data_IF_351712713496
#
_entry.id   IF_351712713496
#
_cell.length_a   1.000
_cell.length_b   1.000
_cell.length_c   1.000
_cell.angle_alpha   90.00
_cell.angle_beta   90.00
_cell.angle_gamma   90.00
#
_symmetry.space_group_name_H-M   'P 1'
#
loop_
_entity.id
_entity.type
_entity.pdbx_description
1 polymer ?
#
# COMPACT_ATOMS: atom_id res chain seq x y z
N UNK A 1 -13.82 10.61 10.06
CA UNK A 1 -12.43 11.55 10.65
C UNK A 1 -11.78 12.80 9.51
N UNK A 2 -12.11 13.98 9.75
CA UNK A 2 -12.06 14.93 8.58
C UNK A 2 -10.93 14.59 7.89
N UNK A 3 -10.83 14.17 6.70
CA UNK A 3 -9.68 14.36 5.30
C UNK A 3 -8.88 15.80 5.30
N UNK A 4 -8.99 16.93 5.84
CA UNK A 4 -8.93 17.95 6.01
C UNK A 4 -8.08 18.10 7.22
N UNK A 5 -7.92 17.63 7.99
CA UNK A 5 -7.55 17.13 9.33
C UNK A 5 -6.03 16.29 9.21
N UNK A 6 -6.56 15.19 7.98
CA UNK A 6 -5.48 14.01 7.66
C UNK A 6 -4.32 14.88 6.67
N UNK A 7 -4.80 15.74 5.89
CA UNK A 7 -3.64 16.39 5.08
C UNK A 7 -3.25 17.42 5.68
N UNK A 8 -3.15 17.92 6.79
CA UNK A 8 -2.46 19.13 7.78
C UNK A 8 -1.75 18.17 8.65
N UNK A 9 -1.50 16.97 8.76
CA UNK A 9 -1.44 16.09 9.89
C UNK A 9 0.02 15.00 9.41
N UNK A 10 -0.43 14.66 7.94
CA UNK A 10 0.20 13.31 7.07
C UNK A 10 1.16 14.06 5.83
N UNK A 11 1.72 13.51 5.32
CA UNK A 11 2.50 13.72 3.72
C UNK A 11 1.61 13.12 3.12
N UNK A 12 0.68 12.85 2.70
CA UNK A 12 -0.35 12.48 1.92
C UNK A 12 0.16 12.21 0.48
N UNK A 13 0.68 13.50 -0.02
CA UNK A 13 0.81 13.77 -1.76
C UNK A 13 2.13 14.73 -1.51
N UNK A 14 3.01 14.64 -2.63
CA UNK A 14 4.07 15.59 -2.74
C UNK A 14 3.07 17.34 -3.69
N UNK A 15 3.64 18.25 -3.16
CA UNK A 15 2.72 19.66 -3.10
C UNK A 15 2.70 19.29 -4.80
N UNK A 16 3.31 19.19 -5.80
CA UNK A 16 3.72 19.31 -6.91
C UNK A 16 2.42 18.78 -7.65
N UNK A 17 1.83 17.84 -6.63
CA UNK A 17 0.71 16.66 -7.58
C UNK A 17 -0.52 17.15 -6.69
N UNK A 18 -0.47 17.83 -5.82
CA UNK A 18 -1.54 17.54 -4.19
C UNK A 18 -2.59 18.60 -5.74
N UNK A 19 -2.91 19.52 -6.38
CA UNK A 19 -4.04 19.78 -7.18
C UNK A 19 -4.47 19.14 -7.52
N UNK A 20 -4.39 17.76 -8.28
CA UNK A 20 -4.89 16.98 -9.33
C UNK A 20 -5.30 15.69 -8.39
N UNK A 21 -5.47 15.73 -7.29
CA UNK A 21 -5.65 14.89 -6.13
C UNK A 21 -6.76 14.95 -5.23
N UNK A 22 -7.81 14.03 -5.79
CA UNK A 22 -8.85 14.53 -4.70
C UNK A 22 -9.08 12.99 -3.90
N UNK A 23 -8.93 13.54 -2.11
CA UNK A 23 -9.44 12.57 -1.24
C UNK A 23 -10.95 12.80 -0.57
N UNK A 24 -11.32 11.86 -0.47
CA UNK A 24 -12.58 11.55 0.26
C UNK A 24 -12.84 10.14 1.25
N UNK A 25 -13.90 10.29 2.32
CA UNK A 25 -13.63 9.50 2.94
C UNK A 25 -14.87 8.63 2.51
N UNK A 26 -14.38 7.31 2.34
CA UNK A 26 -15.34 5.99 1.98
C UNK A 26 -16.89 6.14 2.47
N UNK A 27 -17.87 5.85 2.08
CA UNK A 27 -19.16 5.97 2.61
C UNK A 27 -19.07 4.50 3.65
N UNK A 28 -20.17 4.59 4.86
CA UNK A 28 -20.55 3.37 5.24
C UNK A 28 -21.04 2.14 4.34
N UNK A 29 -21.64 2.37 3.57
CA UNK A 29 -22.11 1.61 2.74
C UNK A 29 -21.44 1.24 1.33
N UNK A 30 -20.36 1.83 1.04
CA UNK A 30 -19.33 1.39 -0.41
C UNK A 30 -18.43 0.24 -0.05
N UNK A 31 -18.70 -0.71 -1.10
CA UNK A 31 -18.05 -1.73 -1.24
C UNK A 31 -16.61 -1.45 -1.54
N UNK A 32 -15.94 -1.43 -1.12
CA UNK A 32 -13.97 -1.10 -0.96
C UNK A 32 -13.33 -1.60 -2.04
N UNK A 33 -14.08 -2.76 -2.73
CA UNK A 33 -13.60 -3.70 -3.70
C UNK A 33 -13.93 -3.82 -5.42
N UNK A 34 -15.07 -2.81 -5.79
CA UNK A 34 -15.22 -2.66 -6.87
C UNK A 34 -14.47 -1.20 -7.62
N UNK A 35 -13.52 -1.38 -8.37
CA UNK A 35 -13.57 0.30 -9.06
C UNK A 35 -14.45 0.04 -10.04
N UNK A 36 -15.39 1.05 -10.58
CA UNK A 36 -16.09 1.26 -11.80
C UNK A 36 -15.69 2.26 -12.72
N UNK A 37 -15.99 2.36 -13.81
CA UNK A 37 -15.71 3.28 -14.97
C UNK A 37 -16.31 4.33 -14.31
N UNK A 38 -15.57 5.22 -13.68
CA UNK A 38 -15.94 6.43 -13.39
C UNK A 38 -14.80 7.39 -13.95
N UNK A 39 -15.39 8.91 -14.14
CA UNK A 39 -14.97 10.04 -14.71
C UNK A 39 -14.60 11.46 -13.64
N UNK A 40 -13.86 11.24 -12.72
CA UNK A 40 -12.31 11.26 -13.06
C UNK A 40 -12.31 9.38 -12.35
N UNK A 41 -11.60 8.86 -12.70
CA UNK A 41 -11.15 7.01 -12.32
C UNK A 41 -10.85 7.79 -10.63
N UNK A 42 -10.73 6.93 -9.87
CA UNK A 42 -10.22 6.68 -8.51
C UNK A 42 -9.88 5.18 -8.09
N UNK A 43 -9.40 5.16 -6.87
CA UNK A 43 -9.24 3.94 -6.35
C UNK A 43 -9.30 4.18 -4.66
N UNK A 44 -9.73 2.63 -4.19
CA UNK A 44 -9.88 3.19 -2.57
C UNK A 44 -8.31 2.61 -2.33
N UNK A 45 -8.11 2.97 -0.63
CA UNK A 45 -6.51 2.86 -0.15
C UNK A 45 -6.67 3.39 1.41
N UNK A 46 -6.21 2.54 1.84
CA UNK A 46 -6.54 2.35 3.68
C UNK A 46 -5.49 3.68 4.34
N UNK A 47 -6.26 4.43 5.22
CA UNK A 47 -5.56 5.90 5.77
C UNK A 47 -4.08 5.56 6.32
N UNK A 48 -4.06 4.54 6.84
CA UNK A 48 -2.87 3.98 7.41
C UNK A 48 -1.72 3.68 7.04
N UNK A 49 -2.15 3.72 5.84
CA UNK A 49 -0.75 3.62 4.50
C UNK A 49 0.27 4.73 4.76
N UNK A 50 -0.67 6.44 4.45
CA UNK A 50 -0.01 7.55 4.63
C UNK A 50 0.47 8.16 6.18
N UNK A 51 -0.71 7.88 7.19
CA UNK A 51 -0.60 8.10 8.72
C UNK A 51 0.55 7.30 9.24
N UNK A 52 0.97 5.71 9.12
CA UNK A 52 1.76 5.02 9.56
C UNK A 52 2.77 4.20 9.02
N UNK A 53 2.74 4.19 7.58
CA UNK A 53 3.56 3.39 6.42
C UNK A 53 4.32 4.98 5.87
N UNK A 54 4.17 5.64 5.82
CA UNK A 54 4.63 6.87 5.33
C UNK A 54 4.50 6.88 3.82
N UNK A 55 3.60 5.99 2.75
CA UNK A 55 3.28 5.83 1.63
C UNK A 55 3.01 7.24 1.16
N UNK A 56 3.34 7.41 0.16
CA UNK A 56 2.91 8.92 -0.40
C UNK A 56 1.97 9.03 -1.84
N UNK A 57 1.96 9.87 -2.30
CA UNK A 57 1.10 10.24 -3.74
C UNK A 57 2.09 11.31 -4.68
N UNK A 58 2.39 11.10 -5.90
CA UNK A 58 2.41 9.62 -6.49
C UNK A 58 2.55 8.49 -5.81
N UNK A 59 2.63 7.12 -6.22
CA UNK A 59 3.30 5.91 -5.83
C UNK A 59 4.56 5.92 -6.78
N UNK A 60 5.54 5.45 -5.53
CA UNK A 60 6.66 4.79 -6.92
C UNK A 60 6.75 4.08 -7.76
N UNK A 61 7.30 3.77 -8.73
CA UNK A 61 7.52 3.20 -9.56
C UNK A 61 7.37 1.54 -9.34
N UNK A 62 8.19 1.58 -8.20
CA UNK A 62 8.28 -0.07 -7.36
C UNK A 62 6.99 -0.34 -7.02
N UNK A 63 6.30 0.68 -6.20
CA UNK A 63 5.00 0.09 -5.76
C UNK A 63 3.94 0.00 -7.04
N UNK A 64 3.76 0.56 -8.47
CA UNK A 64 2.97 0.05 -8.91
C UNK A 64 3.68 -0.66 -9.80
N UNK A 65 4.25 -1.10 -9.92
CA UNK A 65 4.98 -2.55 -10.43
C UNK A 65 4.71 -3.61 -9.78
N UNK A 66 5.31 -3.52 -8.56
CA UNK A 66 4.40 -4.56 -7.59
C UNK A 66 3.12 -5.23 -7.75
N UNK A 67 2.47 -3.68 -7.57
CA UNK A 67 0.84 -3.50 -7.90
C UNK A 67 0.34 -4.25 -9.21
N UNK A 68 0.92 -3.87 -10.20
CA UNK A 68 0.67 -4.45 -11.67
C UNK A 68 1.12 -6.46 -11.76
N UNK A 69 1.97 -6.50 -10.91
CA UNK A 69 2.85 -7.76 -10.82
C UNK A 69 1.48 -8.77 -10.10
N UNK A 70 0.88 -8.28 -9.41
CA UNK A 70 0.29 -9.13 -8.40
C UNK A 70 -1.43 -8.63 -8.83
N UNK A 71 -1.37 -8.15 -9.93
CA UNK A 71 -3.12 -7.67 -10.54
C UNK A 71 -3.80 -7.03 -9.70
N UNK A 72 -3.44 -6.10 -8.67
CA UNK A 72 -4.28 -5.79 -7.22
C UNK A 72 -4.48 -4.46 -6.94
N UNK A 73 -5.82 -3.73 -6.72
CA UNK A 73 -5.82 -2.41 -6.37
C UNK A 73 -4.91 -2.64 -5.23
N UNK A 74 -4.31 -1.12 -4.50
CA UNK A 74 -3.74 -0.91 -3.34
C UNK A 74 -4.61 -1.22 -2.24
N UNK A 75 -6.14 -0.95 -2.22
CA UNK A 75 -7.02 -1.69 -1.05
C UNK A 75 -6.90 -3.30 -0.64
N UNK A 76 -6.64 -3.84 -1.57
CA UNK A 76 -6.88 -5.22 -1.83
C UNK A 76 -5.14 -6.02 -1.40
N UNK A 77 -4.42 -4.91 -1.30
CA UNK A 77 -3.15 -5.57 -0.37
C UNK A 77 -3.30 -4.76 1.11
N UNK A 78 -2.78 -6.20 2.05
CA UNK A 78 -3.24 -5.92 3.56
C UNK A 78 -1.99 -4.99 4.16
N UNK A 79 -2.23 -3.90 4.65
CA UNK A 79 -1.64 -2.87 5.65
C UNK A 79 -0.06 -3.24 5.42
N UNK A 80 0.00 -4.64 6.49
CA UNK A 80 1.47 -5.06 6.62
C UNK A 80 2.16 -5.71 5.37
N UNK A 81 1.73 -5.84 4.39
CA UNK A 81 2.45 -5.90 3.35
C UNK A 81 2.79 -4.78 2.73
N UNK A 82 2.10 -3.30 2.84
CA UNK A 82 2.65 -2.61 2.18
C UNK A 82 4.07 -1.68 3.04
N UNK A 83 3.63 -2.48 4.44
CA UNK A 83 5.22 -2.05 5.39
C UNK A 83 6.35 -2.64 4.63
N UNK A 84 5.95 -4.19 4.25
CA UNK A 84 7.40 -4.68 3.75
C UNK A 84 8.02 -3.95 2.27
N UNK A 85 6.77 -3.53 1.29
CA UNK A 85 7.00 -2.48 0.43
C UNK A 85 8.03 -1.50 0.65
N UNK A 86 7.61 -0.33 1.72
CA UNK A 86 8.21 0.73 2.30
C UNK A 86 9.67 0.00 3.08
N UNK A 87 9.74 -0.61 4.06
CA UNK A 87 11.10 -0.53 4.62
C UNK A 87 12.13 -1.67 3.58
N UNK A 88 11.38 -2.12 2.61
CA UNK A 88 12.58 -2.71 1.40
C UNK A 88 13.29 -0.98 0.67
N UNK A 89 12.18 -0.33 0.37
CA UNK A 89 12.44 0.95 -0.11
C UNK A 89 13.35 1.50 0.15
N UNK A 90 13.37 1.86 1.39
CA UNK A 90 13.90 2.70 2.88
C UNK A 90 15.50 1.75 3.12
N UNK A 91 15.36 0.28 2.79
CA UNK A 91 16.84 -0.31 2.83
C UNK A 91 17.44 0.37 1.85
N UNK A 92 16.58 -0.50 0.42
CA UNK A 92 17.48 -0.28 -0.60
C UNK A 92 18.73 1.31 -0.71
N UNK A 93 17.33 2.56 -0.23
CA UNK A 93 17.88 3.83 -0.59
C UNK A 93 19.04 3.94 0.41
N UNK A 94 19.29 3.34 1.38
CA UNK A 94 20.10 3.38 2.63
C UNK A 94 21.26 2.49 2.24
N UNK A 95 21.04 1.80 1.52
CA UNK A 95 22.42 0.90 0.88
C UNK A 95 22.75 2.18 -0.26
N UNK A 96 22.17 2.67 -0.88
CA UNK A 96 22.62 3.42 -2.26
C UNK A 96 22.26 1.98 -3.45
N UNK A 97 21.45 1.19 -3.35
CA UNK A 97 21.38 0.31 -3.99
C UNK A 97 19.67 0.67 -4.89
N UNK A 98 19.77 -0.07 -6.26
CA UNK A 98 18.06 0.35 -6.57
C UNK A 98 17.38 -0.59 -5.93
N UNK A 99 15.87 0.04 -6.28
CA UNK A 99 15.19 -1.01 -5.56
C UNK A 99 14.86 -1.55 -6.85
N UNK A 100 14.19 -3.19 -6.66
CA UNK A 100 14.18 -4.61 -7.62
C UNK A 100 13.52 -5.03 -7.46
N UNK A 101 12.41 -5.32 -7.94
CA UNK A 101 11.13 -6.23 -7.87
C UNK A 101 11.47 -7.89 -7.69
N UNK A 102 12.10 -8.45 -8.85
CA UNK A 102 12.50 -9.65 -8.76
C UNK A 102 13.43 -9.86 -7.52
N UNK A 103 14.30 -9.17 -6.80
CA UNK A 103 15.35 -8.85 -5.61
C UNK A 103 13.87 -9.31 -4.52
N UNK A 104 12.99 -8.37 -4.54
CA UNK A 104 12.48 -8.44 -3.77
C UNK A 104 11.56 -9.68 -3.58
N UNK A 105 10.41 -9.93 -4.65
CA UNK A 105 10.00 -11.14 -4.37
C UNK A 105 11.16 -12.43 -4.10
N UNK A 106 12.14 -12.33 -4.61
CA UNK A 106 13.41 -13.64 -3.82
C UNK A 106 12.92 -13.74 -2.23
N UNK A 107 12.41 -12.59 -1.23
CA UNK A 107 12.80 -12.30 -0.02
C UNK A 107 11.30 -12.56 0.28
N UNK A 108 10.30 -12.18 -0.48
CA UNK A 108 8.72 -12.44 0.02
C UNK A 108 8.17 -13.52 -0.41
N UNK A 109 7.37 -13.87 -0.12
CA UNK A 109 6.22 -14.52 -0.65
C UNK A 109 4.60 -14.14 -0.85
N UNK A 110 3.83 -14.16 -1.87
CA UNK A 110 2.58 -14.18 -1.84
C UNK A 110 1.21 -15.10 -0.80
N UNK A 111 0.64 -14.43 -0.40
CA UNK A 111 -0.29 -14.95 0.25
C UNK A 111 -1.56 -14.60 0.05
N UNK A 112 -2.30 -15.83 -0.58
CA UNK A 112 -3.96 -14.76 -0.70
C UNK A 112 -4.86 -14.93 -0.20
N UNK A 113 -5.54 -14.17 0.64
CA UNK A 113 -6.90 -14.75 1.26
C UNK A 113 -7.83 -15.60 1.03
N UNK A 114 -8.60 -16.15 2.14
CA UNK A 114 -9.72 -17.27 0.96
C UNK A 114 -10.70 -16.62 0.70
N UNK A 115 -11.23 -16.69 -0.37
CA UNK A 115 -12.43 -15.99 -1.15
C UNK A 115 -13.85 -16.24 -0.20
N UNK A 116 -14.03 -15.24 -0.28
CA UNK A 116 -14.46 -14.10 -1.17
C UNK A 116 -13.71 -12.71 -0.75
N UNK A 117 -13.56 -12.89 0.35
CA UNK A 117 -12.93 -11.69 0.76
C UNK A 117 -11.32 -11.64 1.35
N UNK A 118 -10.44 -12.48 0.57
CA UNK A 118 -8.94 -12.17 0.79
C UNK A 118 -8.10 -11.61 0.34
N UNK A 119 -7.84 -10.82 1.54
CA UNK A 119 -7.30 -9.72 1.36
C UNK A 119 -5.76 -10.20 0.47
N UNK A 120 -4.69 -10.14 -0.28
CA UNK A 120 -3.73 -10.51 -0.32
C UNK A 120 -2.57 -9.83 0.46
N UNK A 121 -1.40 -11.02 0.98
CA UNK A 121 -0.14 -10.38 2.18
C UNK A 121 0.44 -11.14 2.01
N UNK A 122 1.86 -10.46 1.96
CA UNK A 122 2.97 -10.62 2.12
C UNK A 122 3.66 -11.62 3.44
N UNK A 123 4.38 -13.00 3.01
CA UNK A 123 5.15 -12.61 4.25
C UNK A 123 7.03 -13.28 3.68
N UNK A 124 7.62 -13.48 4.74
CA UNK A 124 8.90 -14.07 4.43
C UNK A 124 8.84 -15.21 3.49
N UNK A 125 10.05 -15.47 2.68
CA UNK A 125 10.07 -16.65 1.40
C UNK A 125 10.49 -17.92 2.46
N UNK A 126 10.35 -19.23 2.02
CA UNK A 126 11.28 -20.35 2.74
C UNK A 126 12.40 -19.76 2.74
N UNK A 127 13.18 -18.78 1.74
CA UNK A 127 14.68 -18.87 2.12
C UNK A 127 15.24 -17.84 2.65
N UNK A 128 13.75 -17.16 3.75
CA UNK A 128 14.40 -16.15 4.58
C UNK A 128 13.75 -14.55 4.09
N UNK A 129 12.79 -14.18 4.85
CA UNK A 129 12.78 -12.75 5.14
C UNK A 129 13.55 -11.98 5.30
N UNK A 130 13.98 -10.65 4.87
CA UNK A 130 14.34 -9.41 5.35
C UNK A 130 13.73 -9.02 6.23
N UNK A 131 12.80 -8.93 6.68
CA UNK A 131 11.59 -8.40 8.09
C UNK A 131 10.93 -9.04 8.58
N UNK A 132 11.05 -8.86 9.66
CA UNK A 132 9.61 -9.52 10.20
C UNK A 132 8.64 -8.50 10.63
N UNK A 133 6.88 -9.80 10.39
CA UNK A 133 6.03 -8.66 10.75
C UNK A 133 6.11 -7.49 12.08
N UNK A 134 5.96 -6.13 11.97
CA UNK A 134 5.92 -5.36 13.33
C UNK A 134 4.38 -5.89 14.16
N UNK A 135 3.72 -6.23 13.38
CA UNK A 135 2.39 -6.91 14.16
C UNK A 135 2.08 -8.10 13.89
N UNK A 136 1.52 -9.15 14.08
CA UNK A 136 1.02 -10.30 13.87
C UNK A 136 -0.63 -10.03 13.59
N UNK A 137 -1.30 -8.97 14.53
CA UNK A 137 -2.46 -8.60 14.01
C UNK A 137 -2.89 -6.83 13.93
N UNK A 138 -2.14 -6.52 12.87
CA UNK A 138 -2.76 -5.39 12.85
C UNK A 138 -4.42 -5.29 12.31
N UNK A 139 -5.30 -4.86 13.26
CA UNK A 139 -6.47 -5.40 13.43
C UNK A 139 -7.05 -4.22 13.56
N UNK A 140 -6.67 -2.95 13.80
CA UNK A 140 -7.63 -1.50 13.41
C UNK A 140 -6.65 -0.77 12.50
N UNK A 141 -7.18 -0.52 10.84
CA UNK A 141 -6.05 0.47 9.89
C UNK A 141 -7.57 0.72 9.24
N UNK A 142 -9.09 0.66 9.62
CA UNK A 142 -9.75 1.35 9.13
C UNK A 142 -9.33 2.81 8.96
#
# INVERSE_FOLDING_TARGET
MEINAMRKSHRICDSSVSKFIRLEPCRPDERVYMGGPSDPPFFYVYQCLFRDLGVCLPFSQFECDFLNFINSAPCQLHPNSWGFLRAFQDLCSALGIEVSLPVFLHFYQLKMGVPPYGLTSLSGSKAGGLFSLYSQSYKIFK
#
